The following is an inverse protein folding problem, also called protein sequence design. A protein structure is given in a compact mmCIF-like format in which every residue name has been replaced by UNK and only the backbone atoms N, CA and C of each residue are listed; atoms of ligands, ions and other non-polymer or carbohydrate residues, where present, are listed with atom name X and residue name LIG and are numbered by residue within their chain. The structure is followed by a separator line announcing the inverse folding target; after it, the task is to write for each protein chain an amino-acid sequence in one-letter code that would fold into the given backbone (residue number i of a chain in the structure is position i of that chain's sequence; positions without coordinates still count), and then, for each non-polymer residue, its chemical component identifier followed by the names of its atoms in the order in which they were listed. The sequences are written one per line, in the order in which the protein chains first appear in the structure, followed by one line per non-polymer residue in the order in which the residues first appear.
data_IF_029044082634
#
_entry.id   IF_029044082634
#
_cell.length_a   1.000
_cell.length_b   1.000
_cell.length_c   1.000
_cell.angle_alpha   90.00
_cell.angle_beta   90.00
_cell.angle_gamma   90.00
#
_symmetry.space_group_name_H-M   'P 1'
#
loop_
_entity.id
_entity.type
_entity.pdbx_description
1 polymer ?
#
# COMPACT_ATOMS: atom_id res chain seq x y z
N UNK A 1 11.44 16.02 21.41
CA UNK A 1 11.14 15.14 22.34
C UNK A 1 12.66 14.25 22.15
N UNK A 2 13.37 13.61 23.01
CA UNK A 2 14.99 13.77 22.60
C UNK A 2 15.45 12.03 22.24
N UNK A 3 16.01 12.19 21.33
CA UNK A 3 16.79 10.92 20.62
C UNK A 3 17.96 10.48 21.63
N UNK A 4 18.15 11.12 22.62
CA UNK A 4 18.97 10.87 23.81
C UNK A 4 18.95 9.97 24.71
N UNK A 5 17.80 9.69 24.76
CA UNK A 5 16.76 9.22 26.00
C UNK A 5 17.08 7.50 25.19
N UNK A 6 16.46 7.27 24.22
CA UNK A 6 16.82 5.44 23.86
C UNK A 6 17.58 5.53 23.68
N UNK A 7 18.85 5.92 23.08
CA UNK A 7 20.21 5.32 22.93
C UNK A 7 20.88 5.14 24.28
N UNK A 8 21.06 5.83 25.02
CA UNK A 8 21.26 5.74 26.82
C UNK A 8 20.54 5.12 27.37
N UNK A 9 19.33 4.77 26.77
CA UNK A 9 18.74 3.04 27.85
C UNK A 9 18.98 1.63 27.16
N UNK A 10 19.65 1.76 25.77
CA UNK A 10 20.36 0.73 25.21
C UNK A 10 21.58 0.75 25.28
N UNK A 11 22.11 1.52 25.56
CA UNK A 11 23.62 1.41 25.70
C UNK A 11 23.48 0.90 27.43
N UNK A 12 22.44 1.37 28.61
CA UNK A 12 22.43 0.96 30.06
C UNK A 12 22.03 -0.41 30.00
N UNK A 13 21.24 -1.05 28.63
CA UNK A 13 20.92 -2.50 28.69
C UNK A 13 22.11 -3.27 28.60
N UNK A 14 22.61 -2.56 27.32
CA UNK A 14 23.71 -4.00 26.95
C UNK A 14 25.16 -3.95 27.76
N UNK A 15 25.08 -2.55 28.44
CA UNK A 15 26.72 -2.43 29.62
C UNK A 15 25.60 -3.56 31.13
N UNK A 16 24.42 -3.34 31.45
CA UNK A 16 24.23 -4.65 32.23
C UNK A 16 24.09 -5.78 32.47
N UNK A 17 23.54 -5.93 30.85
CA UNK A 17 23.84 -7.87 30.78
C UNK A 17 25.18 -8.24 30.55
N UNK A 18 25.94 -7.69 30.30
CA UNK A 18 27.38 -7.89 30.22
C UNK A 18 28.19 -7.89 31.42
N UNK A 19 27.96 -6.68 31.91
CA UNK A 19 28.35 -7.22 33.36
C UNK A 19 27.92 -8.21 34.12
N UNK A 20 26.25 -8.47 34.14
CA UNK A 20 25.66 -10.02 34.74
C UNK A 20 26.21 -10.73 34.58
N UNK A 21 26.49 -11.04 32.78
CA UNK A 21 26.87 -12.27 32.36
C UNK A 21 28.50 -12.55 32.71
N UNK A 22 28.91 -11.48 32.80
CA UNK A 22 30.57 -11.75 33.21
C UNK A 22 30.85 -12.02 34.85
N UNK A 23 29.78 -11.52 35.64
CA UNK A 23 30.07 -12.10 37.08
C UNK A 23 29.76 -13.31 37.24
N UNK A 24 28.28 -13.78 36.38
CA UNK A 24 27.91 -15.37 36.03
C UNK A 24 29.22 -16.51 36.02
N UNK A 25 29.69 -15.99 35.56
CA UNK A 25 30.98 -16.92 34.56
C UNK A 25 32.17 -16.76 35.07
N UNK A 26 32.59 -16.23 35.91
CA UNK A 26 33.71 -16.86 36.78
C UNK A 26 34.96 -16.56 36.11
N UNK A 27 35.30 -15.64 35.07
CA UNK A 27 36.59 -15.36 34.69
C UNK A 27 36.30 -14.67 32.84
N UNK A 28 37.05 -13.97 32.39
CA UNK A 28 36.92 -13.03 31.23
C UNK A 28 37.05 -14.16 29.76
N UNK A 29 38.28 -15.22 30.03
CA UNK A 29 38.74 -16.05 28.72
C UNK A 29 37.63 -16.75 28.45
N UNK A 30 37.32 -17.88 29.96
CA UNK A 30 35.92 -18.48 29.51
C UNK A 30 34.56 -18.31 29.35
N UNK A 31 34.36 -16.79 29.63
CA UNK A 31 32.95 -15.81 29.29
C UNK A 31 33.06 -15.52 27.63
N UNK A 32 34.49 -15.54 27.10
CA UNK A 32 34.04 -14.92 25.31
C UNK A 32 34.03 -16.07 24.61
N UNK A 33 34.22 -17.30 24.77
CA UNK A 33 33.98 -18.79 24.36
C UNK A 33 32.62 -19.00 24.01
N UNK A 34 32.13 -19.12 25.48
CA UNK A 34 30.75 -19.41 26.24
C UNK A 34 30.01 -18.15 25.13
N UNK A 35 30.75 -16.89 24.98
CA UNK A 35 29.12 -16.11 24.29
C UNK A 35 29.06 -16.22 23.08
N UNK A 36 30.40 -16.65 22.57
CA UNK A 36 30.46 -16.67 20.96
C UNK A 36 29.30 -18.03 20.37
N UNK A 37 29.64 -19.23 21.24
CA UNK A 37 28.81 -20.29 21.14
C UNK A 37 27.75 -20.10 21.38
N UNK A 38 27.43 -18.95 22.60
CA UNK A 38 25.80 -19.01 22.69
C UNK A 38 25.60 -18.05 21.64
N UNK A 39 25.88 -16.77 21.29
CA UNK A 39 25.49 -16.04 20.25
C UNK A 39 25.39 -17.15 18.75
N UNK A 40 26.29 -17.59 18.39
CA UNK A 40 25.66 -19.02 17.43
C UNK A 40 24.92 -20.00 17.84
N UNK A 41 24.80 -20.34 19.10
CA UNK A 41 23.62 -21.40 19.28
C UNK A 41 21.97 -20.32 19.05
N UNK A 42 22.21 -19.14 19.69
CA UNK A 42 20.48 -18.24 19.88
C UNK A 42 20.53 -17.80 18.48
N UNK A 43 21.78 -17.29 17.80
CA UNK A 43 21.54 -16.72 16.21
C UNK A 43 21.32 -17.65 15.37
N UNK A 44 22.33 -19.11 15.50
CA UNK A 44 21.26 -20.57 14.76
C UNK A 44 20.25 -20.74 14.46
N UNK A 45 20.27 -21.18 15.59
CA UNK A 45 18.77 -21.36 16.08
C UNK A 45 17.24 -20.91 16.09
N UNK A 46 17.70 -19.54 16.32
CA UNK A 46 17.06 -18.53 15.90
C UNK A 46 16.61 -18.28 14.09
N UNK A 47 17.72 -18.49 13.72
CA UNK A 47 17.83 -18.66 12.35
C UNK A 47 16.80 -19.54 11.26
N UNK A 48 17.16 -21.32 12.34
CA UNK A 48 16.44 -22.01 11.52
C UNK A 48 15.13 -21.87 12.01
N UNK A 49 14.54 -21.27 13.05
CA UNK A 49 13.03 -20.95 14.02
C UNK A 49 12.23 -19.94 12.12
N UNK A 50 13.12 -19.06 12.40
CA UNK A 50 13.02 -17.49 11.52
C UNK A 50 12.89 -18.16 9.96
N UNK A 51 13.59 -18.63 9.66
CA UNK A 51 12.96 -19.44 7.89
C UNK A 51 12.03 -19.71 7.76
N UNK A 52 11.27 -21.12 8.90
CA UNK A 52 10.30 -21.82 8.51
C UNK A 52 9.14 -21.03 8.81
N UNK A 53 9.26 -19.97 9.78
CA UNK A 53 8.26 -18.58 10.63
C UNK A 53 7.74 -18.20 9.28
N UNK A 54 8.80 -17.93 8.22
CA UNK A 54 8.52 -16.46 7.27
C UNK A 54 8.22 -17.29 6.15
N UNK A 55 8.89 -18.56 5.96
CA UNK A 55 7.83 -19.59 4.88
C UNK A 55 6.35 -19.62 5.00
N UNK A 56 6.08 -19.97 6.11
CA UNK A 56 4.83 -20.24 6.92
C UNK A 56 3.79 -18.88 6.51
N UNK A 57 4.39 -17.25 7.08
CA UNK A 57 3.70 -16.53 6.92
C UNK A 57 3.65 -15.98 5.44
N UNK A 58 4.67 -16.31 4.85
CA UNK A 58 4.65 -16.16 3.17
C UNK A 58 3.41 -16.83 2.78
N UNK A 59 3.04 -18.58 2.82
CA UNK A 59 1.91 -19.09 2.27
C UNK A 59 0.74 -19.01 2.95
N UNK A 60 0.54 -18.20 3.80
CA UNK A 60 -0.76 -18.02 4.43
C UNK A 60 -1.20 -16.38 4.18
N UNK A 61 -0.54 -15.36 3.74
CA UNK A 61 -0.46 -14.19 2.87
C UNK A 61 -0.73 -14.41 1.61
N UNK A 62 -0.26 -15.68 1.37
CA UNK A 62 -0.63 -15.77 -0.58
C UNK A 62 -2.01 -16.33 -0.95
N UNK A 63 -1.89 -17.14 0.32
CA UNK A 63 -3.40 -17.96 0.33
C UNK A 63 -4.54 -17.32 0.46
N UNK A 64 -4.91 -16.07 1.80
CA UNK A 64 -5.45 -14.95 1.57
C UNK A 64 -5.78 -13.57 0.79
N UNK A 65 -4.45 -13.78 0.34
CA UNK A 65 -4.69 -12.76 -1.08
C UNK A 65 -6.02 -12.76 -1.75
N UNK A 66 -6.13 -13.98 -2.42
CA UNK A 66 -7.63 -14.29 -3.68
C UNK A 66 -8.51 -14.13 -2.45
N UNK A 67 -8.68 -14.54 -1.13
CA UNK A 67 -10.07 -14.74 -0.37
C UNK A 67 -10.46 -13.31 -0.44
N UNK A 68 -9.37 -11.83 -0.31
CA UNK A 68 -9.53 -11.05 0.02
C UNK A 68 -9.83 -10.04 -1.41
N UNK A 69 -9.07 -10.32 -2.36
CA UNK A 69 -9.68 -9.71 -3.39
C UNK A 69 -10.57 -9.97 -4.00
N UNK A 70 -11.19 -11.45 -4.07
CA UNK A 70 -12.67 -11.73 -4.96
C UNK A 70 -12.94 -10.91 -3.94
N UNK A 71 -13.02 -11.03 -2.26
CA UNK A 71 -14.22 -10.16 -1.72
C UNK A 71 -13.96 -8.47 -1.99
N UNK A 72 -13.08 -8.17 -2.50
CA UNK A 72 -13.15 -6.72 -2.83
C UNK A 72 -13.80 -6.70 -4.61
N UNK A 73 -13.64 -7.34 -5.12
CA UNK A 73 -14.42 -7.55 -6.83
C UNK A 73 -16.12 -7.88 -6.29
N UNK A 74 -16.11 -8.26 -5.36
CA UNK A 74 -17.84 -8.14 -5.37
C UNK A 74 -18.63 -7.62 -4.86
N UNK A 75 -17.80 -6.20 -4.21
CA UNK A 75 -18.73 -5.21 -4.03
C UNK A 75 -18.39 -3.87 -4.56
N UNK A 76 -18.09 -4.03 -5.96
CA UNK A 76 -18.02 -2.88 -6.93
C UNK A 76 -19.39 -2.50 -7.28
N UNK A 77 -20.09 -2.25 -7.23
CA UNK A 77 -21.52 -1.66 -7.96
C UNK A 77 -21.54 -2.55 -9.90
N UNK A 78 -22.54 -2.12 -10.19
CA UNK A 78 -22.36 -2.96 -11.85
C UNK A 78 -21.88 -1.80 -12.50
N UNK A 79 -20.46 -1.91 -12.84
CA UNK A 79 -19.41 -1.07 -13.65
C UNK A 79 -20.32 -0.77 -14.86
N UNK A 80 -20.77 -0.03 -14.65
CA UNK A 80 -21.43 0.88 -15.81
C UNK A 80 -20.30 1.12 -16.83
N UNK A 81 -19.94 0.30 -18.27
CA UNK A 81 -19.35 -0.23 -18.22
C UNK A 81 -19.47 1.17 -19.58
N UNK A 82 -18.95 1.83 -19.21
CA UNK A 82 -18.34 3.58 -20.04
C UNK A 82 -17.76 3.40 -20.91
N UNK A 83 -17.71 3.01 -21.71
CA UNK A 83 -17.16 2.76 -23.37
C UNK A 83 -15.92 4.07 -23.14
N UNK A 84 -15.01 3.66 -23.73
CA UNK A 84 -13.62 4.79 -23.40
C UNK A 84 -14.01 5.80 -24.59
N UNK A 85 -14.96 5.60 -25.35
CA UNK A 85 -15.52 6.92 -26.13
C UNK A 85 -16.39 7.56 -25.38
N UNK A 86 -16.85 7.15 -24.25
CA UNK A 86 -18.16 8.08 -23.49
C UNK A 86 -16.86 8.51 -22.62
N UNK A 87 -15.89 7.94 -22.11
CA UNK A 87 -14.65 8.69 -21.31
C UNK A 87 -14.44 9.99 -21.89
N UNK A 88 -13.71 9.84 -23.32
CA UNK A 88 -13.35 10.77 -23.98
C UNK A 88 -14.30 11.66 -24.40
N UNK A 89 -15.76 11.10 -24.52
CA UNK A 89 -16.83 12.62 -24.95
C UNK A 89 -16.37 13.33 -23.36
N UNK A 90 -16.99 12.73 -22.35
CA UNK A 90 -16.87 13.64 -20.98
C UNK A 90 -15.78 14.67 -20.89
N UNK A 91 -14.56 13.68 -20.97
CA UNK A 91 -13.71 14.95 -20.76
C UNK A 91 -13.34 15.96 -21.76
N UNK A 92 -13.42 15.59 -23.36
CA UNK A 92 -13.71 16.85 -24.44
C UNK A 92 -15.13 18.08 -23.44
N UNK A 93 -15.74 17.59 -23.10
CA UNK A 93 -17.00 18.47 -22.52
C UNK A 93 -16.56 19.38 -21.11
N UNK A 94 -15.87 18.87 -20.50
CA UNK A 94 -15.28 19.46 -19.42
C UNK A 94 -13.79 20.51 -20.14
N UNK A 95 -12.96 19.62 -20.62
CA UNK A 95 -11.79 20.91 -21.20
C UNK A 95 -12.45 21.93 -21.83
N UNK A 96 -13.51 21.89 -22.30
CA UNK A 96 -14.59 22.78 -23.35
C UNK A 96 -15.03 24.11 -22.42
N UNK A 97 -15.66 23.21 -21.42
CA UNK A 97 -16.29 24.46 -20.42
C UNK A 97 -15.23 25.09 -19.36
N UNK A 98 -14.17 24.47 -19.35
CA UNK A 98 -12.73 25.11 -18.82
C UNK A 98 -12.33 26.35 -19.71
N UNK A 99 -11.89 26.49 -20.63
CA UNK A 99 -12.05 27.18 -21.71
C UNK A 99 -13.15 28.24 -22.09
N UNK A 100 -14.65 28.38 -20.94
CA UNK A 100 -15.55 29.18 -21.14
C UNK A 100 -16.44 28.83 -22.64
N UNK A 101 -16.35 28.13 -23.39
CA UNK A 101 -17.00 27.38 -24.35
C UNK A 101 -18.58 27.24 -23.62
N UNK A 102 -19.65 28.01 -24.61
CA UNK A 102 -21.18 27.45 -24.20
C UNK A 102 -21.46 25.92 -24.38
N UNK A 103 -21.94 25.47 -23.63
CA UNK A 103 -22.46 24.11 -24.31
C UNK A 103 -23.26 23.81 -25.61
N UNK A 104 -24.03 24.86 -26.21
CA UNK A 104 -24.55 24.73 -27.33
C UNK A 104 -23.44 24.43 -28.42
N UNK A 105 -22.80 25.52 -28.14
CA UNK A 105 -21.11 25.40 -29.29
C UNK A 105 -20.33 23.84 -28.73
N UNK A 106 -20.09 23.51 -27.74
CA UNK A 106 -19.58 22.03 -27.62
C UNK A 106 -20.74 20.94 -28.53
N UNK A 107 -22.11 21.30 -27.98
CA UNK A 107 -23.17 20.27 -28.64
C UNK A 107 -22.92 19.85 -30.25
N UNK A 108 -22.94 21.51 -30.84
CA UNK A 108 -22.83 21.43 -32.21
C UNK A 108 -21.70 20.94 -32.85
N UNK A 109 -20.53 21.70 -32.18
CA UNK A 109 -19.36 20.70 -32.78
C UNK A 109 -19.14 18.75 -32.52
N UNK A 110 -19.50 18.55 -31.66
CA UNK A 110 -19.99 17.07 -31.30
C UNK A 110 -20.72 16.38 -32.49
N UNK A 111 -21.60 17.18 -32.85
CA UNK A 111 -22.78 16.52 -33.62
C UNK A 111 -22.20 16.64 -35.20
N UNK A 112 -21.31 17.52 -35.43
CA UNK A 112 -20.96 17.90 -36.16
C UNK A 112 -19.48 17.17 -36.79
N UNK A 113 -18.82 16.73 -35.68
CA UNK A 113 -18.11 15.47 -35.90
C UNK A 113 -18.87 14.05 -36.03
N UNK A 114 -19.85 13.68 -36.27
CA UNK A 114 -20.47 12.73 -36.55
C UNK A 114 -20.39 11.92 -35.19
N UNK A 115 -20.54 12.26 -33.97
CA UNK A 115 -21.47 12.01 -32.72
C UNK A 115 -22.71 11.87 -32.40
N UNK A 116 -23.60 10.51 -31.88
CA UNK A 116 -24.54 10.46 -31.87
C UNK A 116 -25.40 11.07 -31.00
N UNK A 117 -26.91 11.59 -30.92
CA UNK A 117 -27.08 12.87 -30.19
C UNK A 117 -27.81 12.61 -29.14
N UNK A 118 -27.97 11.06 -28.53
CA UNK A 118 -28.19 10.10 -27.59
C UNK A 118 -26.71 10.55 -26.69
N UNK A 119 -25.84 9.62 -27.01
CA UNK A 119 -24.22 9.84 -26.75
C UNK A 119 -23.81 11.23 -25.77
N UNK A 120 -24.42 12.29 -27.31
CA UNK A 120 -23.83 13.56 -26.21
C UNK A 120 -24.53 14.20 -24.87
N UNK A 121 -25.73 14.06 -25.01
CA UNK A 121 -27.14 14.31 -24.35
C UNK A 121 -26.43 13.19 -22.99
N UNK A 122 -26.49 11.74 -23.27
CA UNK A 122 -26.00 11.47 -22.08
C UNK A 122 -24.60 11.79 -21.45
N UNK A 123 -23.98 12.34 -22.27
CA UNK A 123 -22.80 13.10 -21.43
C UNK A 123 -22.38 14.04 -20.87
N UNK A 124 -23.53 14.67 -21.22
CA UNK A 124 -23.38 15.74 -20.72
C UNK A 124 -24.65 15.69 -19.58
N UNK A 125 -25.74 14.83 -19.20
CA UNK A 125 -26.32 14.26 -18.16
C UNK A 125 -25.37 13.90 -17.05
N UNK A 126 -24.38 13.26 -17.43
CA UNK A 126 -23.15 12.77 -16.49
C UNK A 126 -22.60 13.91 -16.08
N UNK A 127 -21.85 14.76 -16.75
CA UNK A 127 -21.29 15.81 -16.19
C UNK A 127 -21.68 16.79 -15.64
N UNK A 128 -22.97 16.91 -15.60
CA UNK A 128 -24.27 17.59 -14.83
C UNK A 128 -23.85 17.11 -13.00
N UNK A 129 -24.19 15.66 -13.30
CA UNK A 129 -24.29 15.27 -12.27
C UNK A 129 -23.30 14.99 -11.13
N UNK A 130 -21.86 14.94 -11.67
CA UNK A 130 -20.25 15.43 -10.81
C UNK A 130 -20.25 16.90 -10.87
N UNK A 131 -20.62 17.50 -10.71
CA UNK A 131 -20.61 19.15 -10.11
C UNK A 131 -21.22 19.24 -8.97
N UNK A 132 -22.17 18.28 -8.75
CA UNK A 132 -22.78 18.28 -7.07
C UNK A 132 -21.80 18.03 -5.90
N UNK A 133 -20.65 17.14 -5.83
CA UNK A 133 -20.09 16.98 -5.19
C UNK A 133 -18.95 17.47 -5.11
#
# INVERSE_FOLDING_TARGET
MNSSNRISRVFLGMVASFLLLSLFVGGPVNAISLILVSIICTGGVSLILWIPLWFGVGLVISSLLPVVTNSFKKSEAPEHNISNDQKALIDYIHQSRAKGVSDDNVFSLLKSNGWAENAIHDAFGLVATHKET
#
